data_IF_186836382566
#
_entry.id   IF_186836382566
#
_cell.length_a   1.000
_cell.length_b   1.000
_cell.length_c   1.000
_cell.angle_alpha   90.00
_cell.angle_beta   90.00
_cell.angle_gamma   90.00
#
_symmetry.space_group_name_H-M   'P 1'
#
loop_
_entity.id
_entity.type
_entity.pdbx_description
1 polymer ?
#
# COMPACT_ATOMS: atom_id res chain seq x y z
N UNK A 1 5.50 11.08 -10.61
CA UNK A 1 5.73 9.99 -11.00
C UNK A 1 4.03 9.85 -11.48
N UNK A 2 3.18 8.39 -12.15
CA UNK A 2 1.75 7.92 -12.45
C UNK A 2 1.60 6.62 -11.53
N UNK A 3 0.38 7.45 -10.76
CA UNK A 3 0.37 6.13 -9.67
C UNK A 3 -1.27 5.34 -9.60
N UNK A 4 -1.53 4.16 -10.11
CA UNK A 4 -2.33 3.73 -10.53
C UNK A 4 -3.13 2.99 -9.08
N UNK A 5 -4.14 3.64 -8.36
CA UNK A 5 -5.24 2.91 -7.27
C UNK A 5 -6.49 2.00 -7.49
N UNK A 6 -5.62 0.88 -7.18
CA UNK A 6 -6.96 -0.71 -7.51
C UNK A 6 -7.58 -0.51 -6.30
N UNK A 7 -9.14 -0.22 -5.85
CA UNK A 7 -9.70 0.53 -5.31
C UNK A 7 -9.73 1.74 -4.10
N UNK A 8 -10.90 1.90 -4.84
CA UNK A 8 -10.98 3.46 -4.33
C UNK A 8 -11.85 3.22 -2.35
N UNK A 9 -11.56 2.48 -1.90
CA UNK A 9 -11.65 2.05 -0.33
C UNK A 9 -11.36 3.41 0.82
N UNK A 10 -11.64 3.11 1.83
CA UNK A 10 -10.98 4.26 3.11
C UNK A 10 -9.19 4.38 2.48
N UNK A 11 -8.48 2.67 2.73
CA UNK A 11 -7.42 3.39 2.59
C UNK A 11 -6.93 3.57 0.91
N UNK A 12 -7.09 3.32 -0.11
CA UNK A 12 -6.90 3.69 -1.28
C UNK A 12 -7.83 5.06 -1.99
N UNK A 13 -8.32 5.33 -1.22
CA UNK A 13 -9.30 6.95 -1.76
C UNK A 13 -8.13 8.04 -0.47
N UNK A 14 -7.65 7.41 0.73
CA UNK A 14 -6.56 8.48 1.34
C UNK A 14 -5.67 8.37 0.64
N UNK A 15 -4.98 7.50 -0.02
CA UNK A 15 -3.76 7.49 -0.70
C UNK A 15 -3.92 7.80 -1.87
N UNK A 16 -5.01 7.84 -2.69
CA UNK A 16 -5.02 8.81 -3.65
C UNK A 16 -4.77 10.48 -3.58
N UNK A 17 -5.59 10.45 -2.75
CA UNK A 17 -5.42 12.29 -1.85
C UNK A 17 -4.39 12.51 -1.57
N UNK A 18 -3.85 12.08 -0.93
CA UNK A 18 -2.49 12.36 -0.32
C UNK A 18 -1.01 11.85 -1.64
N UNK A 19 -1.36 11.60 -2.40
CA UNK A 19 -0.58 11.26 -3.73
C UNK A 19 -0.81 12.49 -4.21
N UNK A 20 -1.95 12.67 -5.39
CA UNK A 20 -2.28 14.05 -5.99
C UNK A 20 -1.62 15.15 -4.87
N UNK A 21 -1.71 15.27 -4.17
CA UNK A 21 -1.83 16.46 -2.77
C UNK A 21 -0.10 16.73 -2.98
N UNK A 22 0.89 15.76 -3.20
CA UNK A 22 1.93 15.39 -3.57
C UNK A 22 2.47 15.53 -4.73
N UNK A 23 1.50 15.99 -5.81
CA UNK A 23 1.89 16.30 -7.02
C UNK A 23 2.47 15.23 -7.96
N UNK A 24 1.18 14.17 -7.51
CA UNK A 24 1.56 12.73 -8.97
C UNK A 24 0.26 12.97 -9.47
N UNK A 25 0.58 12.34 -10.49
CA UNK A 25 -0.60 12.09 -11.46
C UNK A 25 -1.30 10.62 -10.70
N UNK A 26 -2.64 10.67 -10.61
CA UNK A 26 -3.17 9.49 -10.01
C UNK A 26 -4.49 9.11 -10.83
N UNK A 27 -4.81 7.70 -11.00
CA UNK A 27 -5.57 6.86 -11.30
C UNK A 27 -6.44 5.92 -10.54
N UNK A 28 -7.62 6.31 -10.18
CA UNK A 28 -8.39 5.79 -9.08
C UNK A 28 -8.85 4.61 -10.50
N UNK A 29 -9.15 3.34 -9.86
CA UNK A 29 -10.43 2.09 -10.10
C UNK A 29 -11.14 1.34 -8.72
N UNK A 30 -12.04 1.05 -9.23
CA UNK A 30 -13.20 -0.01 -8.48
C UNK A 30 -14.15 -0.84 -9.14
N UNK A 31 -14.36 -2.21 -8.59
CA UNK A 31 -15.67 -2.89 -9.54
C UNK A 31 -16.63 -2.34 -9.71
N UNK A 32 -17.12 -1.22 -9.28
CA UNK A 32 -18.40 -0.76 -9.64
C UNK A 32 -17.78 0.49 -11.36
N UNK A 33 -16.78 0.55 -11.80
CA UNK A 33 -16.49 0.96 -12.66
C UNK A 33 -16.41 2.20 -12.35
N UNK A 34 -15.51 3.26 -13.74
CA UNK A 34 -15.14 4.99 -13.71
C UNK A 34 -16.67 6.05 -13.23
N UNK A 35 -17.11 4.98 -13.54
CA UNK A 35 -18.54 6.29 -13.29
C UNK A 35 -19.14 6.66 -11.78
N UNK A 36 -18.79 5.69 -10.85
CA UNK A 36 -18.71 5.72 -9.48
C UNK A 36 -17.96 6.29 -8.88
N UNK A 37 -16.41 6.59 -9.62
CA UNK A 37 -15.58 7.67 -8.71
C UNK A 37 -15.57 8.71 -9.42
N UNK A 38 -16.63 9.56 -10.00
CA UNK A 38 -16.33 10.55 -9.87
C UNK A 38 -16.59 11.73 -9.10
N UNK A 39 -17.40 11.62 -7.73
CA UNK A 39 -17.00 12.72 -6.98
C UNK A 39 -15.53 12.12 -6.44
N UNK A 40 -15.19 11.39 -6.15
CA UNK A 40 -13.60 11.32 -5.79
C UNK A 40 -12.48 11.85 -6.59
N UNK A 41 -12.83 11.62 -8.07
CA UNK A 41 -11.95 12.55 -8.69
C UNK A 41 -11.94 13.92 -8.75
N UNK A 42 -13.19 14.38 -8.61
CA UNK A 42 -13.45 15.72 -8.50
C UNK A 42 -12.66 16.36 -7.44
N UNK A 43 -12.94 15.71 -6.46
CA UNK A 43 -12.17 15.75 -4.98
C UNK A 43 -10.48 16.13 -5.17
N UNK A 44 -10.13 14.60 -5.84
CA UNK A 44 -8.62 15.14 -6.26
C UNK A 44 -8.04 16.25 -7.07
N UNK A 45 -8.94 16.76 -7.70
CA UNK A 45 -8.22 17.86 -8.57
C UNK A 45 -7.65 17.51 -10.20
N UNK A 46 -7.64 18.19 -10.77
CA UNK A 46 -6.94 17.86 -12.24
C UNK A 46 -5.88 16.62 -12.32
N UNK A 47 -5.47 16.28 -11.52
CA UNK A 47 -4.52 15.18 -11.58
C UNK A 47 -4.84 14.19 -11.27
N UNK A 48 -6.07 13.66 -11.23
CA UNK A 48 -6.68 12.61 -10.96
C UNK A 48 -7.57 12.20 -11.92
N UNK A 49 -7.64 10.79 -12.24
CA UNK A 49 -8.90 10.54 -13.22
C UNK A 49 -9.37 8.59 -13.12
N UNK A 50 -10.63 8.97 -13.66
CA UNK A 50 -11.27 7.21 -13.07
C UNK A 50 -11.36 6.54 -14.26
N UNK A 51 -10.45 5.11 -13.89
CA UNK A 51 -10.39 4.14 -14.90
C UNK A 51 -10.52 2.81 -14.75
N UNK A 52 -10.73 1.92 -15.88
CA UNK A 52 -10.92 0.51 -15.20
C UNK A 52 -9.60 -0.13 -14.20
N UNK A 53 -9.72 -0.86 -13.73
CA UNK A 53 -8.60 -1.97 -12.94
C UNK A 53 -7.53 -1.80 -13.99
N UNK A 54 -7.45 -2.34 -15.00
CA UNK A 54 -6.47 -3.02 -15.87
C UNK A 54 -5.71 -1.99 -16.81
N UNK A 55 -6.74 -0.55 -16.95
CA UNK A 55 -6.20 0.47 -17.65
C UNK A 55 -5.90 1.34 -16.73
N UNK A 56 -5.72 1.72 -15.82
CA UNK A 56 -5.07 1.84 -14.56
C UNK A 56 -3.80 1.43 -14.16
N UNK A 57 -3.75 -0.03 -14.06
CA UNK A 57 -2.54 -0.76 -13.76
C UNK A 57 -1.63 -0.28 -15.00
N UNK A 58 -2.26 -0.48 -16.42
CA UNK A 58 -1.26 -0.40 -17.47
C UNK A 58 -1.02 0.77 -17.44
N UNK A 59 -1.24 2.27 -17.43
CA UNK A 59 -1.02 3.36 -17.02
C UNK A 59 0.04 3.81 -16.67
N UNK A 60 -0.10 3.05 -15.18
CA UNK A 60 0.64 3.56 -13.96
C UNK A 60 2.11 3.16 -13.91
N UNK A 61 3.11 3.97 -13.30
CA UNK A 61 4.53 3.18 -13.36
C UNK A 61 4.38 2.20 -11.88
N UNK A 62 3.55 2.88 -10.88
CA UNK A 62 3.39 2.07 -9.33
C UNK A 62 2.24 2.13 -9.20
N UNK A 63 1.87 0.76 -8.77
CA UNK A 63 0.30 0.55 -8.54
C UNK A 63 0.08 0.06 -7.19
N UNK A 64 -1.04 0.65 -6.43
CA UNK A 64 -1.24 0.09 -5.35
C UNK A 64 -2.48 -0.48 -5.14
N UNK A 65 -2.59 -1.73 -4.83
CA UNK A 65 -3.30 -2.70 -4.26
C UNK A 65 -4.30 -2.46 -2.55
N UNK A 66 -5.57 -1.96 -2.64
CA UNK A 66 -6.14 -1.36 -1.61
C UNK A 66 -7.58 -2.21 -1.84
N UNK A 67 -7.59 -3.56 -2.51
CA UNK A 67 -9.40 -3.94 -2.78
C UNK A 67 -9.03 -5.69 -0.96
N UNK A 68 -9.96 -5.65 -0.72
CA UNK A 68 -10.35 -7.15 0.04
C UNK A 68 -9.44 -8.22 -0.71
N UNK A 69 -8.40 -8.45 -0.20
CA UNK A 69 -7.48 -9.90 0.18
C UNK A 69 -8.41 -10.96 -0.43
N UNK A 70 -9.34 -11.11 -0.29
CA UNK A 70 -10.25 -12.47 -0.07
C UNK A 70 -10.90 -12.44 -1.75
N UNK A 71 -10.64 -11.14 -2.31
CA UNK A 71 -11.53 -11.01 -3.59
C UNK A 71 -10.29 -11.26 -5.21
N UNK A 72 -9.69 -12.32 -5.07
CA UNK A 72 -8.52 -12.08 -6.73
C UNK A 72 -8.91 -11.46 -7.90
N UNK A 73 -10.30 -11.87 -7.91
CA UNK A 73 -10.74 -10.92 -9.03
C UNK A 73 -10.73 -9.45 -9.22
N UNK A 74 -10.56 -9.01 -8.57
CA UNK A 74 -10.47 -7.72 -8.19
C UNK A 74 -9.18 -7.02 -8.22
N UNK A 75 -8.37 -8.19 -8.39
CA UNK A 75 -6.82 -7.78 -8.72
C UNK A 75 -6.60 -7.44 -10.57
N UNK A 76 -5.67 -6.43 -10.38
CA UNK A 76 -5.55 -6.25 -12.05
C UNK A 76 -5.24 -7.82 -12.66
N UNK A 77 -4.95 -7.76 -14.11
CA UNK A 77 -4.51 -9.11 -15.01
C UNK A 77 -3.24 -8.77 -14.76
N UNK A 78 -2.45 -9.96 -14.62
CA UNK A 78 -1.26 -9.94 -14.60
C UNK A 78 0.01 -9.19 -15.19
N UNK A 79 -0.19 -9.32 -16.79
CA UNK A 79 0.72 -8.43 -17.84
C UNK A 79 0.93 -7.15 -17.91
N UNK A 80 -0.64 -6.46 -17.06
CA UNK A 80 -0.61 -4.92 -16.99
C UNK A 80 0.49 -4.83 -15.77
N UNK A 81 0.52 -5.45 -14.84
CA UNK A 81 1.42 -5.27 -13.78
C UNK A 81 2.99 -5.82 -13.86
N UNK A 82 3.51 -6.90 -14.64
CA UNK A 82 4.33 -7.06 -15.10
C UNK A 82 5.61 -5.94 -15.06
N UNK A 83 7.00 -6.64 -14.10
CA UNK A 83 7.81 -5.66 -14.08
C UNK A 83 7.50 -4.31 -13.42
N UNK A 84 6.36 -3.83 -12.70
CA UNK A 84 6.01 -2.90 -12.50
C UNK A 84 6.39 -3.00 -11.05
N UNK A 85 5.98 -1.70 -10.16
CA UNK A 85 6.63 -1.59 -8.46
C UNK A 85 4.84 -1.97 -8.33
N UNK A 86 4.35 -2.49 -7.69
CA UNK A 86 3.18 -2.44 -7.41
C UNK A 86 2.73 -2.99 -5.39
N UNK A 87 2.11 -2.09 -5.00
CA UNK A 87 2.21 -1.83 -3.31
C UNK A 87 1.24 -2.69 -2.95
N UNK A 88 1.46 -3.42 -2.03
CA UNK A 88 0.00 -4.51 -1.10
C UNK A 88 -0.69 -3.74 -0.39
N UNK A 89 -0.88 -3.06 -0.16
CA UNK A 89 -2.47 -2.52 1.06
C UNK A 89 -2.93 -3.43 1.46
N UNK A 90 -3.09 -4.06 1.12
CA UNK A 90 -4.42 -5.40 1.34
C UNK A 90 -3.86 -6.26 2.99
N UNK A 91 -5.03 -6.84 3.67
CA UNK A 91 -4.63 -7.93 4.45
C UNK A 91 -5.24 -9.10 4.49
N UNK A 92 -5.30 -10.11 5.10
CA UNK A 92 -6.36 -11.25 4.79
C UNK A 92 -6.83 -11.43 5.82
N UNK A 93 -7.63 -10.57 5.73
CA UNK A 93 -9.22 -10.77 6.51
C UNK A 93 -10.38 -11.99 5.53
N UNK A 94 -10.97 -12.50 6.56
CA UNK A 94 -11.94 -13.63 6.46
C UNK A 94 -13.46 -12.46 6.26
N UNK A 95 -14.09 -13.05 4.98
CA UNK A 95 -15.58 -12.52 5.21
C UNK A 95 -16.28 -12.51 6.67
N UNK A 96 -16.24 -13.61 7.09
CA UNK A 96 -16.61 -14.50 8.91
C UNK A 96 -16.05 -13.25 9.83
N UNK A 97 -14.81 -12.66 9.73
CA UNK A 97 -13.92 -12.16 10.67
C UNK A 97 -13.18 -13.00 11.02
N UNK A 98 -11.92 -12.35 11.63
CA UNK A 98 -10.65 -13.11 11.67
C UNK A 98 -9.76 -12.84 10.67
N UNK A 99 -8.80 -13.54 10.37
CA UNK A 99 -7.69 -13.76 9.56
C UNK A 99 -7.39 -15.04 8.86
N UNK A 100 -7.31 -15.21 7.84
CA UNK A 100 -6.85 -16.57 7.20
C UNK A 100 -5.21 -17.13 7.36
N UNK A 101 -5.31 -18.26 7.74
CA UNK A 101 -4.06 -18.84 8.41
C UNK A 101 -3.40 -19.34 6.94
N UNK A 102 -2.54 -18.48 6.76
CA UNK A 102 -1.49 -19.65 5.27
C UNK A 102 -0.02 -19.78 6.19
N UNK A 103 -0.19 -20.49 6.83
CA UNK A 103 1.13 -21.18 7.28
C UNK A 103 2.52 -20.88 7.57
N UNK A 104 3.33 -21.28 6.51
CA UNK A 104 4.78 -20.63 6.34
C UNK A 104 4.46 -19.20 5.30
N UNK A 105 3.68 -18.83 4.50
CA UNK A 105 3.51 -18.13 3.73
C UNK A 105 3.13 -16.73 4.31
N UNK A 106 3.27 -15.92 3.69
CA UNK A 106 3.03 -14.59 3.67
C UNK A 106 1.50 -14.21 3.19
N UNK A 107 0.84 -13.15 4.04
CA UNK A 107 -0.66 -12.78 2.28
C UNK A 107 0.41 -12.28 1.37
N UNK A 108 1.49 -11.58 1.76
CA UNK A 108 2.02 -11.18 0.26
C UNK A 108 2.56 -11.69 -0.60
N UNK A 109 3.62 -13.02 -0.21
CA UNK A 109 3.60 -14.04 -1.03
C UNK A 109 2.63 -14.56 -1.55
N UNK A 110 1.57 -14.90 -1.28
CA UNK A 110 0.39 -14.90 -1.69
C UNK A 110 0.01 -14.10 -2.72
N UNK A 111 -0.37 -12.93 -2.71
CA UNK A 111 -0.65 -11.54 -3.79
C UNK A 111 0.81 -11.82 -4.72
N UNK A 112 2.13 -12.01 -4.58
CA UNK A 112 3.04 -12.28 -5.65
C UNK A 112 3.08 -13.41 -6.64
N UNK A 113 2.68 -14.97 -5.88
CA UNK A 113 1.95 -15.76 -6.87
C UNK A 113 0.60 -15.31 -7.79
N UNK A 114 -0.52 -14.65 -7.32
CA UNK A 114 -1.23 -13.81 -8.48
C UNK A 114 -1.02 -13.22 -9.12
N UNK A 115 0.04 -12.66 -9.21
CA UNK A 115 0.80 -11.05 -10.05
C UNK A 115 2.01 -11.36 -10.46
N UNK A 116 2.23 -12.85 -10.73
CA UNK A 116 3.43 -13.09 -11.67
C UNK A 116 4.05 -12.16 -12.41
N UNK A 117 5.49 -11.80 -11.72
CA UNK A 117 6.49 -10.67 -12.68
C UNK A 117 6.25 -9.02 -12.24
N UNK A 118 5.19 -8.92 -11.00
CA UNK A 118 5.13 -7.85 -10.41
C UNK A 118 6.46 -7.68 -9.03
N UNK A 119 6.57 -6.43 -9.13
CA UNK A 119 8.10 -6.29 -8.21
C UNK A 119 7.12 -5.80 -7.01
N UNK A 120 6.54 -7.07 -6.13
CA UNK A 120 5.75 -6.54 -5.09
C UNK A 120 6.35 -5.93 -3.56
N UNK A 121 5.75 -4.81 -2.94
CA UNK A 121 6.43 -3.96 -1.94
C UNK A 121 4.79 -4.36 -1.18
N UNK A 122 4.60 -4.89 -0.03
CA UNK A 122 4.37 -4.43 1.32
C UNK A 122 4.04 -3.44 1.79
N UNK A 123 3.12 -2.46 1.69
CA UNK A 123 3.16 -1.30 2.37
C UNK A 123 1.91 -0.78 3.25
N UNK A 124 1.24 0.13 3.47
CA UNK A 124 0.08 0.79 3.65
C UNK A 124 -0.87 0.24 4.63
N UNK A 125 -0.69 -1.49 5.01
CA UNK A 125 -1.19 -2.62 5.51
C UNK A 125 -1.70 -2.51 7.04
N UNK A 126 -0.54 -1.69 7.80
CA UNK A 126 -0.73 -1.67 8.84
C UNK A 126 -1.12 -0.14 9.56
N UNK A 127 -1.62 0.64 8.99
CA UNK A 127 -1.78 2.37 9.34
C UNK A 127 -3.47 1.97 9.34
N UNK A 128 -4.24 2.47 10.24
CA UNK A 128 -5.60 3.01 10.29
C UNK A 128 -5.55 4.13 9.12
N UNK A 129 -6.91 4.17 8.86
CA UNK A 129 -7.04 5.04 7.42
C UNK A 129 -7.30 6.14 8.11
N UNK A 130 -7.91 6.53 9.11
CA UNK A 130 -7.86 7.99 9.72
C UNK A 130 -6.52 8.97 10.43
N UNK A 131 -5.50 7.67 10.92
CA UNK A 131 -4.22 8.08 10.80
C UNK A 131 -3.31 8.58 9.12
N UNK A 132 -3.76 7.58 8.42
CA UNK A 132 -2.63 8.02 6.94
C UNK A 132 -3.68 9.11 6.56
N UNK A 133 -4.89 9.50 7.00
CA UNK A 133 -5.68 11.26 6.56
C UNK A 133 -4.96 12.22 7.73
N UNK A 134 -4.79 11.72 8.47
CA UNK A 134 -4.15 12.93 9.02
C UNK A 134 -3.06 12.98 10.16
N UNK A 135 -1.87 11.80 9.86
CA UNK A 135 -0.51 11.83 10.54
C UNK A 135 0.49 12.34 9.99
N UNK A 136 0.25 12.94 8.67
CA UNK A 136 1.33 12.61 7.50
C UNK A 136 1.81 14.50 7.97
N UNK A 137 3.18 14.35 8.33
CA UNK A 137 4.10 15.65 8.61
C UNK A 137 5.21 15.54 7.89
N UNK A 138 5.52 16.51 6.95
CA UNK A 138 6.53 16.79 5.71
C UNK A 138 7.41 17.74 6.59
N UNK A 139 7.01 18.03 7.59
CA UNK A 139 7.65 19.86 8.81
C UNK A 139 8.48 18.96 9.83
N UNK A 140 8.14 17.57 10.31
CA UNK A 140 9.45 17.06 11.00
C UNK A 140 10.13 15.93 10.16
N UNK A 141 11.47 16.06 10.80
CA UNK A 141 12.34 14.94 10.60
C UNK A 141 11.83 13.35 10.60
N UNK A 142 12.25 12.92 9.17
CA UNK A 142 11.89 11.72 9.13
C UNK A 142 11.63 10.95 10.21
N UNK A 143 12.50 10.92 11.20
CA UNK A 143 12.51 9.58 11.93
C UNK A 143 11.18 9.90 13.30
N UNK A 144 10.83 11.54 13.16
CA UNK A 144 9.69 12.15 14.26
C UNK A 144 8.19 11.77 13.66
N UNK A 145 8.34 11.39 12.15
CA UNK A 145 7.19 10.98 11.82
C UNK A 145 6.62 9.65 12.09
N UNK A 146 5.19 9.83 12.11
CA UNK A 146 4.34 8.70 11.52
C UNK A 146 5.13 7.03 11.13
N UNK A 147 5.54 6.00 11.57
CA UNK A 147 5.81 5.21 10.64
C UNK A 147 4.89 4.72 9.67
N UNK A 148 5.17 4.44 8.87
CA UNK A 148 4.89 3.16 7.53
C UNK A 148 5.73 2.19 7.47
N UNK A 149 5.26 0.69 7.28
CA UNK A 149 6.69 -0.51 7.56
C UNK A 149 6.03 -0.66 6.01
N UNK A 150 6.97 -1.77 5.44
CA UNK A 150 7.34 -1.73 3.95
C UNK A 150 8.43 -2.92 4.15
N UNK A 151 7.93 -3.88 3.03
CA UNK A 151 8.43 -4.84 3.31
C UNK A 151 8.43 -5.70 1.46
N UNK A 152 9.73 -5.92 1.45
CA UNK A 152 9.84 -6.58 -0.37
C UNK A 152 11.38 -6.96 -0.62
N UNK A 153 11.10 -8.06 -1.66
CA UNK A 153 12.50 -8.73 -2.12
C UNK A 153 13.26 -7.97 -3.37
N UNK A 154 12.66 -6.69 -3.61
CA UNK A 154 13.53 -6.05 -4.85
C UNK A 154 13.75 -4.36 -3.77
N UNK A 155 15.01 -4.55 -3.64
CA UNK A 155 15.83 -3.14 -3.12
C UNK A 155 14.90 -2.10 -3.90
N UNK A 156 15.18 -2.00 -5.13
CA UNK A 156 15.02 -1.01 -5.38
C UNK A 156 13.71 -0.56 -5.42
N UNK A 157 12.34 -1.57 -5.76
CA UNK A 157 10.99 -1.34 -5.50
C UNK A 157 11.08 -0.40 -4.34
N UNK A 158 11.38 -1.24 -2.76
CA UNK A 158 11.56 -0.35 -2.19
C UNK A 158 12.00 0.69 -1.38
N UNK A 159 12.84 1.42 -2.40
CA UNK A 159 13.53 2.70 -2.48
C UNK A 159 12.57 3.22 -2.96
N UNK A 160 11.35 3.03 -3.88
CA UNK A 160 11.24 3.85 -4.59
C UNK A 160 9.68 3.81 -3.57
N UNK A 161 8.65 2.88 -3.04
CA UNK A 161 8.28 2.87 -2.24
C UNK A 161 8.25 3.96 -1.02
N UNK A 162 9.33 3.53 -0.44
CA UNK A 162 10.27 4.13 0.67
C UNK A 162 10.27 6.43 0.41
N UNK A 163 10.67 6.33 -0.64
CA UNK A 163 10.48 7.71 -1.27
C UNK A 163 8.95 7.99 -1.33
N UNK A 164 7.66 7.47 -1.88
CA UNK A 164 6.66 7.73 -1.96
C UNK A 164 6.05 7.89 -0.35
N UNK A 165 6.49 7.24 0.64
CA UNK A 165 5.74 7.00 1.75
C UNK A 165 6.94 8.47 2.51
N UNK A 166 7.40 8.87 2.18
CA UNK A 166 8.57 10.29 3.17
C UNK A 166 7.86 11.37 1.88
N UNK A 167 7.30 11.67 0.81
CA UNK A 167 6.95 12.27 0.36
C UNK A 167 5.41 12.95 0.88
N UNK A 168 4.36 12.03 1.55
CA UNK A 168 3.35 12.12 2.21
C UNK A 168 3.53 11.88 3.20
N UNK A 169 4.44 12.47 3.93
CA UNK A 169 5.32 12.86 5.26
C UNK A 169 5.10 11.67 6.41
N UNK A 170 5.35 10.78 5.85
CA UNK A 170 5.49 9.55 6.74
C UNK A 170 6.85 8.47 6.78
N UNK A 171 7.51 8.01 7.82
CA UNK A 171 8.48 7.40 8.45
C UNK A 171 8.90 6.22 7.25
N UNK A 172 9.16 5.60 6.62
CA UNK A 172 9.25 4.46 5.98
C UNK A 172 10.24 3.58 6.80
N UNK A 173 9.50 2.10 7.27
CA UNK A 173 10.99 1.35 7.68
C UNK A 173 10.83 0.46 7.31
N UNK A 174 11.74 -0.13 6.46
CA UNK A 174 11.93 -1.63 6.34
C UNK A 174 11.70 -2.59 7.33
N UNK A 175 10.79 -3.89 7.17
CA UNK A 175 10.74 -5.04 8.04
C UNK A 175 11.26 -5.99 7.31
N UNK A 176 12.25 -6.07 6.32
CA UNK A 176 12.59 -7.07 5.69
C UNK A 176 12.07 -7.74 4.24
N UNK A 177 12.60 -8.82 3.80
CA UNK A 177 11.56 -9.54 2.93
C UNK A 177 9.99 -9.32 3.11
N UNK A 178 9.49 -9.95 1.94
CA UNK A 178 8.03 -10.53 1.60
C UNK A 178 7.67 -11.49 2.73
N UNK A 179 8.49 -12.37 3.03
CA UNK A 179 8.24 -13.64 3.52
C UNK A 179 8.58 -13.39 5.13
N UNK A 180 9.51 -12.65 5.85
CA UNK A 180 9.76 -12.34 7.37
C UNK A 180 9.05 -11.18 7.36
N UNK A 181 9.25 -9.95 6.44
CA UNK A 181 8.88 -8.76 6.76
C UNK A 181 7.51 -8.59 6.64
N UNK A 182 6.75 -9.35 5.72
CA UNK A 182 5.28 -9.51 5.42
C UNK A 182 4.74 -9.93 6.22
N UNK A 183 4.82 -11.08 7.08
CA UNK A 183 4.57 -11.59 8.40
C UNK A 183 4.05 -10.73 9.35
N UNK A 184 5.41 -9.83 10.15
CA UNK A 184 5.88 -8.95 10.69
C UNK A 184 4.27 -8.01 10.50
N UNK A 185 4.01 -7.79 9.21
CA UNK A 185 2.90 -6.61 9.11
C UNK A 185 1.59 -7.66 9.25
N UNK A 186 1.58 -8.48 9.78
CA UNK A 186 0.06 -9.03 9.47
C UNK A 186 -0.52 -8.84 10.74
N UNK A 187 -2.36 -8.76 10.35
CA UNK A 187 -3.14 -8.61 11.68
C UNK A 187 -2.77 -9.22 13.11
N UNK A 188 -2.67 -8.46 14.35
CA UNK A 188 -2.18 -8.91 15.25
C UNK A 188 -0.68 -9.02 15.87
N UNK A 189 -0.50 -8.36 15.24
CA UNK A 189 0.87 -8.32 15.45
C UNK A 189 1.56 -7.13 16.10
N UNK A 190 2.81 -7.07 16.91
CA UNK A 190 2.91 -6.21 17.85
C UNK A 190 3.17 -4.02 16.56
N UNK A 191 3.40 -4.50 15.38
CA UNK A 191 3.39 -3.54 15.26
C UNK A 191 1.97 -3.00 14.21
N UNK A 192 0.91 -4.03 14.12
CA UNK A 192 -0.28 -3.17 13.66
C UNK A 192 -1.04 -2.40 13.87
N UNK A 193 -1.62 -1.57 13.28
CA UNK A 193 -3.02 -0.53 13.79
C UNK A 193 -2.01 0.34 14.95
N UNK A 194 -0.63 -0.02 15.33
CA UNK A 194 0.06 1.02 16.45
C UNK A 194 0.30 2.49 15.97
N UNK A 195 0.21 3.26 16.61
CA UNK A 195 0.43 4.37 15.96
C UNK A 195 2.05 4.58 17.30
N UNK A 196 3.04 4.91 16.16
CA UNK A 196 4.48 4.74 16.65
C UNK A 196 4.93 5.94 15.78
N UNK A 197 6.24 6.95 16.09
CA UNK A 197 7.43 7.14 15.37
C UNK A 197 8.13 6.30 14.52
N UNK A 198 8.79 6.38 13.22
CA UNK A 198 10.15 6.01 12.64
C UNK A 198 10.96 5.24 13.48
N UNK A 199 11.40 6.30 14.93
CA UNK A 199 12.52 5.96 15.84
C UNK A 199 12.36 4.79 16.09
N UNK A 200 10.70 4.82 17.57
CA UNK A 200 10.16 3.89 18.28
C UNK A 200 10.08 2.51 17.21
N UNK A 201 9.69 2.60 15.97
CA UNK A 201 9.36 1.39 14.90
C UNK A 201 10.77 0.98 15.22
N UNK A 202 11.57 1.54 14.54
CA UNK A 202 12.86 0.76 14.61
C UNK A 202 13.33 0.48 15.85
N UNK A 203 13.35 0.75 16.77
CA UNK A 203 13.68 -0.04 18.34
C UNK A 203 12.72 -0.81 18.41
N UNK A 204 11.52 -1.16 17.96
CA UNK A 204 11.10 -2.40 18.55
C UNK A 204 11.78 -3.72 17.26
N UNK A 205 11.79 -3.43 16.08
CA UNK A 205 12.37 -4.03 15.33
C UNK A 205 13.85 -4.77 15.70
N UNK A 206 14.47 -4.07 16.04
CA UNK A 206 15.81 -4.29 16.74
C UNK A 206 15.25 -5.22 17.83
N UNK A 207 14.57 -4.69 18.76
CA UNK A 207 14.44 -5.63 19.85
C UNK A 207 14.01 -7.00 19.49
N UNK A 208 13.40 -7.20 18.84
CA UNK A 208 12.70 -8.17 17.89
C UNK A 208 13.53 -9.34 17.41
N UNK A 209 14.88 -9.06 17.53
CA UNK A 209 15.65 -9.91 16.55
C UNK A 209 15.67 -9.22 14.87
N UNK A 210 15.71 -8.24 14.39
CA UNK A 210 15.88 -7.89 12.89
C UNK A 210 16.83 -7.80 12.46
#
# INVERSE_FOLDING_TARGET
>A
MKIGIVGAGMIGGTAARLFAEAGHEVTVSNSRGPKSLRDLVGELGENARAMGVDEAASWADVVLLAVPWRTPEALPEPDTVAGKIVIDAMNPYRESGGVYELGDSSSSEETARRLPGARLVKAFNTIYYQHLATLGRTDLPVEERHAIFLAGDDEDAKTVVASLIEEIGFAPVNTGTLREGGRRQQPNTPIYNRPMSGREAREILKAAGA
#
